data_IF_327560724237
#
_entry.id   IF_327560724237
#
_cell.length_a   1.000
_cell.length_b   1.000
_cell.length_c   1.000
_cell.angle_alpha   90.00
_cell.angle_beta   90.00
_cell.angle_gamma   90.00
#
_symmetry.space_group_name_H-M   'P 1'
#
loop_
_entity.id
_entity.type
_entity.pdbx_description
1 polymer ?
#
# COMPACT_ATOMS: atom_id res chain seq x y z
N UNK A 1 -12.17 -1.78 -31.84
CA UNK A 1 -10.69 -1.93 -31.72
C UNK A 1 -10.03 -0.80 -30.75
N UNK A 2 -9.22 -1.13 -29.82
CA UNK A 2 -8.97 0.18 -29.03
C UNK A 2 -7.36 0.59 -29.68
N UNK A 3 -7.29 1.67 -30.07
CA UNK A 3 -6.49 2.75 -30.50
C UNK A 3 -6.18 3.88 -29.64
N UNK A 4 -6.57 4.09 -28.65
CA UNK A 4 -6.14 5.28 -27.75
C UNK A 4 -6.02 4.47 -25.88
N UNK A 5 -5.45 5.18 -25.42
CA UNK A 5 -5.48 4.95 -23.81
C UNK A 5 -6.53 5.30 -23.05
N UNK A 6 -7.04 6.61 -23.64
CA UNK A 6 -8.65 7.03 -22.92
C UNK A 6 -9.37 5.76 -23.38
N UNK A 7 -9.66 4.93 -24.81
CA UNK A 7 -10.26 3.77 -24.76
C UNK A 7 -9.88 2.73 -24.14
N UNK A 8 -8.28 2.36 -23.77
CA UNK A 8 -8.33 1.24 -22.74
C UNK A 8 -8.76 1.55 -22.07
N UNK A 9 -8.44 2.53 -20.86
CA UNK A 9 -8.96 3.06 -19.81
C UNK A 9 -10.12 2.93 -19.81
N UNK A 10 -11.07 3.47 -20.48
CA UNK A 10 -12.36 3.44 -20.76
C UNK A 10 -12.77 1.87 -20.93
N UNK A 11 -12.31 0.98 -21.05
CA UNK A 11 -12.78 -0.64 -21.49
C UNK A 11 -12.45 -1.06 -20.04
N UNK A 12 -11.53 -0.70 -19.30
CA UNK A 12 -10.75 -1.17 -18.11
C UNK A 12 -12.29 -0.97 -16.93
N UNK A 13 -12.41 0.28 -16.88
CA UNK A 13 -13.34 0.84 -16.42
C UNK A 13 -14.34 0.52 -16.13
N UNK A 14 -14.93 0.16 -17.28
CA UNK A 14 -16.04 -0.37 -18.00
C UNK A 14 -16.52 -2.12 -16.92
N UNK A 15 -15.44 -2.87 -16.43
CA UNK A 15 -15.62 -3.62 -15.49
C UNK A 15 -15.44 -3.52 -13.89
N UNK A 16 -15.40 -2.28 -13.53
CA UNK A 16 -16.07 -1.88 -12.22
C UNK A 16 -17.21 -2.26 -11.36
N UNK A 17 -18.28 -2.64 -12.72
CA UNK A 17 -19.39 -2.47 -12.33
C UNK A 17 -19.88 -4.40 -11.87
N UNK A 18 -18.17 -4.89 -12.40
CA UNK A 18 -18.98 -6.52 -11.62
C UNK A 18 -17.98 -7.03 -10.05
N UNK A 19 -17.62 -5.26 -9.47
CA UNK A 19 -17.14 -5.65 -8.06
C UNK A 19 -16.02 -6.65 -7.49
N UNK A 20 -16.51 -7.09 -6.25
CA UNK A 20 -15.19 -8.33 -6.24
C UNK A 20 -15.53 -9.72 -6.24
N UNK A 21 -15.21 -9.96 -7.22
CA UNK A 21 -15.75 -11.53 -7.28
C UNK A 21 -14.32 -12.32 -6.63
N UNK A 22 -14.18 -13.46 -5.46
CA UNK A 22 -13.21 -14.35 -4.81
C UNK A 22 -13.04 -15.63 -6.30
N UNK A 23 -12.28 -15.76 -5.71
CA UNK A 23 -11.77 -17.18 -6.75
C UNK A 23 -10.42 -17.03 -7.84
N UNK A 24 -9.82 -17.84 -8.31
CA UNK A 24 -8.64 -18.04 -8.90
C UNK A 24 -8.96 -18.38 -10.17
N UNK A 25 -10.24 -19.02 -10.50
CA UNK A 25 -10.14 -19.83 -11.56
C UNK A 25 -10.49 -19.11 -12.94
N UNK A 26 -11.04 -18.02 -12.90
CA UNK A 26 -11.00 -17.02 -13.98
C UNK A 26 -9.28 -16.59 -14.04
N UNK A 27 -8.67 -16.25 -13.00
CA UNK A 27 -7.63 -15.97 -13.40
C UNK A 27 -6.40 -16.63 -13.66
N UNK A 28 -6.60 -18.02 -13.53
CA UNK A 28 -5.82 -18.90 -14.10
C UNK A 28 -6.55 -19.45 -15.48
N UNK A 29 -7.41 -19.29 -15.98
CA UNK A 29 -8.12 -19.94 -17.12
C UNK A 29 -7.64 -18.60 -18.45
N UNK A 30 -7.57 -17.42 -18.01
CA UNK A 30 -6.53 -16.61 -18.87
C UNK A 30 -5.53 -16.44 -18.60
N UNK A 31 -4.70 -16.90 -17.99
CA UNK A 31 -2.87 -16.70 -17.95
C UNK A 31 -3.08 -17.89 -19.29
N UNK A 32 -3.87 -19.41 -18.38
CA UNK A 32 -3.39 -20.67 -19.59
C UNK A 32 -3.64 -20.05 -21.17
N UNK A 33 -4.70 -19.01 -21.47
CA UNK A 33 -4.75 -18.99 -22.86
C UNK A 33 -3.64 -17.88 -23.53
N UNK A 34 -2.93 -17.63 -21.81
CA UNK A 34 -2.00 -16.15 -22.71
C UNK A 34 -1.27 -16.95 -22.70
N UNK A 35 -0.64 -18.38 -21.91
CA UNK A 35 0.86 -19.09 -22.35
C UNK A 35 1.48 -18.95 -20.90
N UNK A 36 0.54 -18.70 -20.14
CA UNK A 36 1.49 -19.01 -18.82
C UNK A 36 2.45 -18.24 -18.43
N UNK A 37 2.21 -16.59 -18.50
CA UNK A 37 3.18 -15.81 -18.57
C UNK A 37 3.79 -16.02 -17.14
N UNK A 38 2.77 -16.11 -16.26
CA UNK A 38 3.44 -16.06 -14.52
C UNK A 38 4.49 -16.92 -14.29
N UNK A 39 5.16 -17.86 -14.64
CA UNK A 39 5.89 -18.64 -14.75
C UNK A 39 7.17 -18.23 -15.26
N UNK A 40 7.63 -17.04 -15.83
CA UNK A 40 8.64 -16.40 -16.12
C UNK A 40 8.88 -15.41 -15.37
N UNK A 41 8.22 -15.46 -14.20
CA UNK A 41 8.33 -13.90 -13.49
C UNK A 41 9.12 -14.54 -12.18
N UNK A 42 9.95 -13.77 -11.94
CA UNK A 42 10.98 -13.70 -10.62
C UNK A 42 10.33 -13.07 -9.50
N UNK A 43 9.55 -13.50 -8.67
CA UNK A 43 8.79 -12.13 -7.96
C UNK A 43 9.05 -12.81 -6.27
N UNK A 44 8.37 -11.31 -5.52
CA UNK A 44 8.09 -11.42 -3.97
C UNK A 44 6.65 -11.04 -3.81
N UNK A 45 6.12 -11.37 -3.37
CA UNK A 45 4.70 -11.31 -3.16
C UNK A 45 4.11 -10.67 -1.54
N UNK A 46 3.26 -9.82 -1.43
CA UNK A 46 3.20 -9.00 -0.61
C UNK A 46 1.80 -8.83 -0.03
N UNK A 47 1.27 -9.31 0.85
CA UNK A 47 -0.26 -9.18 1.79
C UNK A 47 0.31 -8.24 3.20
N UNK A 48 -1.21 -7.67 3.30
CA UNK A 48 -1.35 -7.41 4.93
C UNK A 48 -2.24 -6.04 4.69
N UNK A 49 -2.66 -5.81 6.17
CA UNK A 49 -3.68 -4.42 6.17
C UNK A 49 -3.02 -3.04 5.41
N UNK A 50 -1.85 -2.70 6.26
CA UNK A 50 -1.39 -1.60 5.75
C UNK A 50 0.49 -2.16 5.91
N UNK A 51 0.73 -1.17 5.53
CA UNK A 51 2.61 -0.71 5.43
C UNK A 51 2.87 -1.90 3.86
N UNK A 52 2.02 -2.68 3.01
CA UNK A 52 2.49 -3.14 1.93
C UNK A 52 3.40 -2.16 1.03
N UNK A 53 2.39 -1.05 0.52
CA UNK A 53 3.13 -0.26 -0.62
C UNK A 53 4.64 0.40 0.16
N UNK A 54 4.34 0.62 0.99
CA UNK A 54 5.94 1.73 2.01
C UNK A 54 6.82 -0.08 1.90
N UNK A 55 6.55 -1.33 2.90
CA UNK A 55 7.65 -2.27 2.45
C UNK A 55 8.29 -2.70 1.01
N UNK A 56 7.36 -2.29 0.05
CA UNK A 56 7.93 -2.47 -1.40
C UNK A 56 8.60 -1.99 -1.90
N UNK A 57 8.26 -0.23 -1.22
CA UNK A 57 8.75 1.11 -1.59
C UNK A 57 10.47 0.36 -1.28
N UNK A 58 10.30 0.67 0.24
CA UNK A 58 11.89 0.53 0.55
C UNK A 58 12.86 -0.66 0.00
N UNK A 59 11.48 -1.97 -0.13
CA UNK A 59 12.84 -2.73 -1.11
C UNK A 59 13.23 -2.61 -2.25
N UNK A 60 12.47 -2.25 -3.27
CA UNK A 60 12.51 -1.52 -4.30
C UNK A 60 13.96 -0.87 -4.36
N UNK A 61 13.92 0.81 -3.62
CA UNK A 61 15.08 1.38 -3.92
C UNK A 61 16.21 0.97 -3.38
N UNK A 62 16.25 0.11 -2.03
CA UNK A 62 17.44 -1.07 -1.92
C UNK A 62 17.75 -1.56 -3.23
N UNK A 63 17.36 -2.34 -3.49
CA UNK A 63 17.39 -3.19 -5.48
C UNK A 63 17.70 -2.10 -6.33
N UNK A 64 17.23 -1.43 -6.59
CA UNK A 64 17.39 -0.24 -7.37
C UNK A 64 19.11 0.46 -7.06
N UNK A 65 19.05 0.47 -5.78
CA UNK A 65 20.29 1.39 -5.68
C UNK A 65 21.54 0.32 -6.00
N UNK A 66 21.16 -1.17 -6.01
CA UNK A 66 22.24 -2.19 -6.19
C UNK A 66 22.06 -2.39 -7.92
N UNK A 67 21.58 -1.43 -8.89
CA UNK A 67 21.40 -1.83 -10.03
C UNK A 67 20.27 -2.55 -10.62
N UNK A 68 19.72 -3.28 -9.90
CA UNK A 68 18.72 -4.23 -10.47
C UNK A 68 17.49 -3.61 -10.85
N UNK A 69 16.82 -4.17 -11.92
CA UNK A 69 15.52 -3.66 -12.63
C UNK A 69 14.56 -4.66 -11.78
N UNK A 70 13.49 -3.41 -11.22
CA UNK A 70 12.58 -3.90 -10.23
C UNK A 70 11.26 -3.41 -11.39
N UNK A 71 10.74 -4.86 -10.95
CA UNK A 71 9.05 -4.22 -11.78
C UNK A 71 8.39 -3.93 -10.17
N UNK A 72 6.96 -3.23 -10.37
CA UNK A 72 6.32 -3.56 -9.44
C UNK A 72 5.01 -3.20 -9.86
N UNK A 73 3.99 -4.21 -9.07
CA UNK A 73 2.62 -4.20 -9.24
C UNK A 73 2.07 -3.96 -7.93
N UNK A 74 1.04 -2.71 -7.71
CA UNK A 74 0.55 -1.77 -6.85
C UNK A 74 -0.89 -1.45 -6.66
N UNK A 75 -1.35 -1.21 -5.38
CA UNK A 75 -2.64 -0.93 -5.46
C UNK A 75 -3.24 -0.08 -4.03
N UNK A 76 -3.93 0.84 -4.48
CA UNK A 76 -4.61 1.54 -5.67
C UNK A 76 -3.14 2.62 -6.02
N UNK A 77 -3.87 3.04 -7.06
CA UNK A 77 -2.88 4.20 -7.66
C UNK A 77 -2.73 5.63 -6.75
N UNK A 78 -2.18 6.47 -7.17
CA UNK A 78 -2.75 7.85 -6.30
C UNK A 78 -3.10 8.68 -7.53
N UNK A 79 -1.90 9.22 -8.37
CA UNK A 79 -2.35 10.10 -9.49
C UNK A 79 -2.57 9.43 -11.07
N UNK A 80 -2.07 8.58 -11.41
CA UNK A 80 -2.58 8.01 -12.79
C UNK A 80 -2.75 6.59 -12.23
N UNK A 81 -3.30 6.11 -13.71
CA UNK A 81 -3.79 4.68 -13.42
C UNK A 81 -2.21 3.74 -13.73
N UNK A 82 -1.49 4.42 -14.64
CA UNK A 82 -0.16 3.87 -15.16
C UNK A 82 0.66 3.26 -13.59
N UNK A 83 0.37 4.16 -12.62
CA UNK A 83 1.66 3.47 -11.77
C UNK A 83 0.86 2.05 -10.97
N UNK A 84 0.37 1.44 -11.12
CA UNK A 84 -0.71 0.27 -10.60
C UNK A 84 0.74 -0.75 -11.22
N UNK A 85 1.75 -0.31 -12.37
CA UNK A 85 2.27 -1.35 -12.76
C UNK A 85 3.63 -0.65 -13.47
N UNK A 86 5.21 -0.27 -12.76
CA UNK A 86 6.30 0.43 -12.10
C UNK A 86 7.47 -0.46 -12.88
N UNK A 87 8.60 0.26 -13.80
CA UNK A 87 9.78 -0.24 -13.49
C UNK A 87 10.82 0.93 -13.16
N UNK A 88 11.67 0.19 -12.23
CA UNK A 88 12.09 1.28 -11.24
C UNK A 88 11.40 2.44 -11.07
N UNK A 89 10.25 2.33 -10.27
CA UNK A 89 9.18 3.66 -10.13
C UNK A 89 8.61 4.25 -11.33
N UNK A 90 9.02 3.71 -12.58
CA UNK A 90 8.77 4.67 -13.42
C UNK A 90 7.28 3.71 -14.05
N UNK A 91 6.13 4.87 -14.12
CA UNK A 91 5.16 4.04 -14.33
C UNK A 91 4.94 3.80 -15.79
N UNK A 92 4.40 2.94 -16.28
CA UNK A 92 4.77 2.19 -17.98
C UNK A 92 3.44 3.19 -18.64
N UNK A 93 4.09 3.64 -19.63
CA UNK A 93 3.78 4.52 -21.18
C UNK A 93 2.36 4.21 -21.34
N UNK A 94 1.32 5.39 -21.81
CA UNK A 94 0.07 4.91 -22.02
C UNK A 94 0.13 3.93 -23.11
N UNK A 95 0.89 4.05 -24.27
CA UNK A 95 1.29 3.14 -25.23
C UNK A 95 1.58 2.09 -24.85
N UNK A 96 1.88 1.33 -23.84
CA UNK A 96 2.10 0.15 -23.39
C UNK A 96 0.84 -0.31 -22.56
N UNK A 97 0.06 0.51 -21.78
CA UNK A 97 -1.47 0.06 -21.18
C UNK A 97 -2.34 -0.31 -22.26
N UNK A 98 -1.84 0.86 -23.78
CA UNK A 98 -3.24 0.37 -24.70
C UNK A 98 -2.45 -1.10 -25.09
N UNK A 99 -1.06 -1.27 -25.54
CA UNK A 99 -0.78 -2.82 -26.33
C UNK A 99 -1.18 -3.84 -25.11
N UNK A 100 -1.17 -3.84 -24.12
CA UNK A 100 -1.61 -4.75 -22.97
C UNK A 100 -2.94 -5.04 -22.84
N UNK A 101 -3.99 -3.94 -23.08
CA UNK A 101 -5.42 -3.99 -23.64
C UNK A 101 -5.55 -5.26 -24.92
N UNK A 102 -4.81 -4.25 -25.70
CA UNK A 102 -5.12 -4.74 -27.00
C UNK A 102 -4.78 -6.66 -26.96
N UNK A 103 -3.63 -6.80 -26.31
CA UNK A 103 -3.16 -8.18 -25.91
C UNK A 103 -4.24 -9.22 -25.25
N UNK A 104 -4.94 -8.54 -23.81
CA UNK A 104 -5.35 -9.39 -23.01
C UNK A 104 -6.91 -9.23 -23.24
N UNK A 105 -7.42 -7.95 -24.04
CA UNK A 105 -8.83 -7.44 -24.25
C UNK A 105 -9.82 -9.22 -25.05
N UNK A 106 -8.78 -9.72 -26.20
CA UNK A 106 -9.59 -10.72 -26.84
C UNK A 106 -9.50 -12.15 -25.65
N UNK A 107 -8.60 -12.06 -24.58
CA UNK A 107 -8.77 -13.23 -24.03
C UNK A 107 -9.99 -13.02 -23.15
N UNK A 108 -10.13 -12.21 -22.45
CA UNK A 108 -11.40 -11.45 -21.33
C UNK A 108 -12.62 -11.51 -22.39
N UNK A 109 -12.56 -10.91 -23.46
CA UNK A 109 -13.69 -11.74 -24.19
C UNK A 109 -14.75 -12.84 -24.48
N UNK A 110 -13.52 -13.60 -24.63
CA UNK A 110 -13.92 -14.87 -24.86
C UNK A 110 -13.83 -15.73 -23.25
N UNK A 111 -13.75 -15.27 -22.42
CA UNK A 111 -13.99 -15.36 -20.87
C UNK A 111 -15.21 -15.70 -20.55
N UNK A 112 -16.11 -13.99 -21.29
CA UNK A 112 -16.75 -13.63 -20.79
C UNK A 112 -18.32 -14.54 -21.56
N UNK A 113 -17.49 -15.61 -22.50
CA UNK A 113 -18.62 -16.51 -23.03
C UNK A 113 -18.93 -17.66 -22.33
N UNK A 114 -17.90 -18.05 -21.24
CA UNK A 114 -17.40 -19.43 -20.68
C UNK A 114 -18.42 -19.26 -19.33
N UNK A 115 -18.85 -20.60 -18.37
CA UNK A 115 -19.31 -20.66 -17.28
C UNK A 115 -18.32 -19.39 -16.17
N UNK A 116 -17.46 -19.47 -16.16
CA UNK A 116 -17.18 -18.59 -15.25
C UNK A 116 -16.90 -17.27 -15.43
N UNK A 117 -17.59 -16.53 -16.25
CA UNK A 117 -18.51 -15.14 -16.81
C UNK A 117 -17.43 -14.30 -16.37
N UNK A 118 -17.62 -13.16 -16.48
CA UNK A 118 -16.59 -11.57 -16.61
C UNK A 118 -15.69 -11.86 -15.40
N UNK A 119 -14.72 -11.35 -16.23
CA UNK A 119 -13.46 -10.78 -15.74
C UNK A 119 -14.01 -9.30 -14.82
N UNK A 120 -13.32 -9.19 -13.49
CA UNK A 120 -13.27 -8.00 -12.70
C UNK A 120 -12.47 -7.45 -13.36
N UNK A 121 -11.95 -5.97 -12.79
CA UNK A 121 -11.30 -5.10 -13.36
C UNK A 121 -9.63 -5.38 -12.54
N UNK A 122 -9.75 -6.26 -11.82
CA UNK A 122 -8.52 -5.96 -10.78
C UNK A 122 -7.87 -7.08 -11.57
N UNK A 123 -9.20 -8.10 -12.09
CA UNK A 123 -8.53 -9.36 -12.09
C UNK A 123 -7.79 -9.33 -13.77
N UNK A 124 -8.37 -8.15 -14.43
CA UNK A 124 -8.11 -7.59 -15.89
C UNK A 124 -6.54 -6.92 -15.30
N UNK A 125 -6.42 -5.95 -15.07
CA UNK A 125 -4.99 -5.36 -14.55
C UNK A 125 -4.04 -6.13 -13.76
N UNK A 126 -4.41 -6.82 -13.09
CA UNK A 126 -2.97 -7.96 -12.86
C UNK A 126 -2.77 -8.85 -13.80
N UNK A 127 -3.64 -9.51 -14.94
CA UNK A 127 -2.83 -10.21 -16.11
C UNK A 127 -2.30 -9.43 -16.72
N UNK A 128 -2.92 -8.27 -17.06
CA UNK A 128 -1.99 -7.15 -17.76
C UNK A 128 -0.44 -7.02 -16.97
N UNK A 129 -0.45 -6.56 -15.82
CA UNK A 129 0.71 -6.67 -15.22
C UNK A 129 1.54 -8.21 -15.63
N UNK A 130 1.08 -9.08 -15.32
CA UNK A 130 1.53 -9.98 -15.30
C UNK A 130 2.20 -10.72 -17.01
N UNK A 131 1.47 -10.35 -17.52
CA UNK A 131 2.13 -10.09 -18.99
C UNK A 131 2.84 -9.38 -19.37
N UNK A 132 3.07 -7.91 -18.62
CA UNK A 132 4.09 -7.00 -18.71
C UNK A 132 5.33 -7.77 -18.47
N UNK A 133 5.17 -8.04 -17.53
CA UNK A 133 6.41 -8.58 -16.96
C UNK A 133 7.03 -9.91 -16.83
N UNK A 134 6.07 -10.77 -17.66
CA UNK A 134 6.23 -11.88 -18.32
C UNK A 134 6.65 -11.96 -19.71
N UNK A 135 6.25 -11.08 -20.94
CA UNK A 135 6.81 -11.35 -22.07
C UNK A 135 7.04 -10.16 -22.65
N UNK A 136 6.88 -8.39 -21.95
CA UNK A 136 7.24 -8.04 -22.89
C UNK A 136 8.45 -6.85 -22.49
N UNK A 137 8.42 -7.32 -20.82
CA UNK A 137 9.65 -6.17 -19.85
C UNK A 137 10.19 -7.26 -18.62
N UNK A 138 11.44 -7.81 -19.23
CA UNK A 138 11.74 -8.20 -18.06
C UNK A 138 12.28 -8.34 -16.79
N UNK A 139 12.12 -7.80 -15.80
CA UNK A 139 12.98 -7.76 -14.39
C UNK A 139 13.55 -8.77 -14.26
N UNK A 140 14.82 -8.16 -13.51
CA UNK A 140 15.55 -9.40 -12.09
C UNK A 140 14.70 -9.60 -11.01
N UNK A 141 13.54 -8.51 -10.85
CA UNK A 141 12.83 -8.88 -9.48
C UNK A 141 11.25 -8.30 -9.67
N UNK A 142 10.41 -9.09 -9.86
CA UNK A 142 8.94 -7.91 -9.49
C UNK A 142 8.33 -8.10 -8.24
N UNK A 143 8.13 -6.99 -7.95
CA UNK A 143 7.25 -6.91 -5.96
C UNK A 143 5.79 -6.69 -6.56
N UNK A 144 5.29 -8.15 -6.23
CA UNK A 144 3.48 -7.91 -6.17
C UNK A 144 3.28 -7.73 -5.24
N UNK A 145 2.32 -6.39 -5.37
CA UNK A 145 1.39 -6.18 -3.82
C UNK A 145 -0.44 -6.96 -3.93
N UNK A 146 -0.83 -7.47 -3.17
CA UNK A 146 -2.02 -7.97 -3.19
C UNK A 146 -3.12 -6.52 -2.99
N UNK A 147 -4.12 -6.86 -3.75
CA UNK A 147 -5.22 -5.92 -3.70
C UNK A 147 -6.47 -5.96 -2.48
N UNK A 148 -6.44 -7.31 -2.46
CA UNK A 148 -7.64 -7.83 -1.00
C UNK A 148 -7.02 -9.44 -0.40
N UNK A 149 -6.44 -8.97 0.92
CA UNK A 149 -6.76 -10.36 2.00
C UNK A 149 -5.10 -10.79 1.08
N UNK A 150 -5.57 -11.84 0.16
CA UNK A 150 -4.38 -13.07 -0.18
C UNK A 150 -4.64 -14.27 -0.75
N UNK A 151 -5.70 -15.52 0.17
CA UNK A 151 -6.15 -16.41 -0.46
C UNK A 151 -6.52 -16.43 -1.84
N UNK A 152 -7.69 -15.49 -2.17
CA UNK A 152 -8.09 -15.42 -3.30
C UNK A 152 -8.07 -14.04 -4.04
N UNK A 153 -7.53 -13.36 -3.59
CA UNK A 153 -6.34 -12.32 -4.42
C UNK A 153 -6.15 -12.82 -5.91
N UNK A 154 -6.80 -11.68 -6.65
CA UNK A 154 -6.23 -11.93 -8.14
C UNK A 154 -4.38 -12.27 -8.61
N UNK A 155 -3.51 -11.68 -7.43
CA UNK A 155 -2.16 -11.85 -7.74
C UNK A 155 -1.76 -12.94 -7.03
N UNK A 156 -2.85 -14.26 -6.71
CA UNK A 156 -2.60 -15.42 -5.45
C UNK A 156 -2.07 -16.41 -6.58
N UNK A 157 -2.15 -16.01 -8.25
CA UNK A 157 -1.46 -17.43 -9.11
C UNK A 157 0.00 -17.10 -9.45
N UNK A 158 0.80 -16.19 -8.85
CA UNK A 158 2.13 -16.24 -8.79
C UNK A 158 2.80 -17.17 -7.90
N UNK A 159 3.91 -17.45 -8.28
CA UNK A 159 4.77 -18.40 -7.32
C UNK A 159 6.41 -17.67 -7.28
N UNK A 160 5.79 -16.34 -5.97
CA UNK A 160 6.99 -16.19 -5.35
C UNK A 160 8.22 -17.22 -4.89
N UNK A 161 9.88 -16.45 -5.18
CA UNK A 161 10.23 -16.55 -4.32
C UNK A 161 10.78 -16.27 -2.87
N UNK A 162 9.87 -15.80 -2.53
CA UNK A 162 9.55 -14.71 -0.83
C UNK A 162 7.96 -14.13 -0.82
N UNK A 163 7.57 -14.23 0.30
CA UNK A 163 6.69 -14.06 0.64
C UNK A 163 6.33 -12.86 2.28
N UNK A 164 5.57 -11.70 2.30
CA UNK A 164 6.02 -10.99 3.44
C UNK A 164 4.06 -10.27 3.57
N UNK A 165 3.98 -10.89 5.06
CA UNK A 165 3.21 -10.48 5.62
C UNK A 165 3.10 -9.20 6.63
N UNK A 166 2.79 -8.04 6.23
CA UNK A 166 3.31 -6.90 6.61
C UNK A 166 2.73 -6.44 8.06
N UNK A 167 1.24 -6.65 8.14
CA UNK A 167 0.56 -6.91 9.82
C UNK A 167 -0.90 -7.00 9.23
N UNK A 168 -1.45 -7.28 10.55
CA UNK A 168 -2.64 -7.69 10.37
C UNK A 168 -3.43 -6.94 11.39
N UNK A 169 -4.87 -5.94 10.68
CA UNK A 169 -5.57 -5.39 11.39
C UNK A 169 -7.24 -5.04 10.75
N UNK A 170 -7.56 -4.42 11.69
CA UNK A 170 -9.82 -4.70 10.85
C UNK A 170 -9.56 -3.94 9.71
N UNK A 171 -9.68 -4.13 8.56
CA UNK A 171 -10.02 -3.38 7.16
C UNK A 171 -10.38 -4.66 6.39
N UNK A 172 -11.83 -4.39 5.89
CA UNK A 172 -12.50 -4.68 5.11
C UNK A 172 -13.56 -5.99 5.37
N UNK A 173 -13.58 -6.22 6.51
CA UNK A 173 -14.23 -7.16 7.33
C UNK A 173 -15.24 -7.64 6.84
N UNK A 174 -16.23 -7.50 5.93
CA UNK A 174 -17.19 -7.75 5.62
C UNK A 174 -16.60 -8.69 4.35
N UNK A 175 -15.52 -9.02 4.03
CA UNK A 175 -15.26 -9.80 2.86
C UNK A 175 -13.91 -10.58 3.55
N UNK A 176 -13.25 -10.25 4.57
CA UNK A 176 -12.29 -10.89 5.14
C UNK A 176 -12.38 -11.75 6.50
N UNK A 177 -13.22 -10.87 7.39
CA UNK A 177 -13.73 -11.63 8.64
C UNK A 177 -13.60 -10.93 9.51
N UNK A 178 -14.64 -11.22 10.56
CA UNK A 178 -14.79 -10.62 11.78
C UNK A 178 -13.45 -10.25 13.11
N UNK A 179 -12.59 -11.49 12.74
CA UNK A 179 -11.32 -11.59 14.03
C UNK A 179 -9.97 -11.28 13.03
N UNK A 180 -9.03 -11.19 13.71
CA UNK A 180 -7.99 -11.05 13.69
C UNK A 180 -7.43 -12.52 13.13
N UNK A 181 -7.82 -13.40 13.44
CA UNK A 181 -6.95 -14.90 13.09
C UNK A 181 -8.04 -15.14 11.52
N UNK A 182 -8.95 -14.77 11.39
CA UNK A 182 -9.84 -14.60 10.25
C UNK A 182 -9.06 -13.60 8.92
N UNK A 183 -8.78 -12.79 9.39
CA UNK A 183 -7.96 -12.04 8.44
C UNK A 183 -6.75 -12.11 8.56
N UNK A 184 -6.02 -13.02 9.31
CA UNK A 184 -4.88 -13.80 8.67
C UNK A 184 -4.71 -14.76 8.03
N UNK A 185 -5.95 -15.72 8.42
CA UNK A 185 -5.95 -16.97 7.38
C UNK A 185 -6.02 -16.47 6.03
N UNK A 186 -6.79 -15.24 5.82
CA UNK A 186 -7.14 -15.00 4.41
C UNK A 186 -5.90 -14.38 3.98
N UNK A 187 -5.25 -13.57 4.40
CA UNK A 187 -3.23 -13.09 3.95
C UNK A 187 -2.62 -14.02 4.14
N UNK A 188 -2.43 -15.24 5.19
CA UNK A 188 -1.15 -16.35 5.40
C UNK A 188 -1.51 -16.83 3.42
N UNK A 189 -2.95 -16.76 2.98
CA UNK A 189 -3.13 -17.93 1.63
C UNK A 189 -2.26 -17.48 0.45
N UNK A 190 -1.53 -16.22 0.65
CA UNK A 190 0.08 -16.35 -0.21
C UNK A 190 0.89 -16.94 0.08
N UNK A 191 1.76 -17.78 1.43
CA UNK A 191 2.53 -18.85 1.68
C UNK A 191 2.37 -19.95 0.82
N UNK A 192 3.41 -20.09 -0.08
CA UNK A 192 3.78 -21.39 -0.62
C UNK A 192 4.36 -22.22 -0.25
N UNK A 193 3.84 -23.71 -0.43
CA UNK A 193 5.11 -24.70 -0.36
C UNK A 193 6.38 -24.64 -0.57
N UNK A 194 7.08 -24.77 0.78
CA UNK A 194 8.37 -24.20 0.73
C UNK A 194 9.01 -23.15 0.46
N UNK A 195 8.23 -21.90 -0.07
CA UNK A 195 8.48 -20.91 -0.35
C UNK A 195 8.84 -20.07 1.05
N UNK A 196 9.30 -18.96 1.92
CA UNK A 196 9.59 -18.42 3.15
C UNK A 196 8.82 -17.47 3.36
N UNK A 197 8.61 -16.98 4.45
CA UNK A 197 7.88 -15.99 4.91
C UNK A 197 8.37 -15.20 5.82
N UNK A 198 8.50 -13.76 5.19
CA UNK A 198 9.02 -13.05 6.66
C UNK A 198 7.03 -11.92 6.98
N UNK A 199 6.94 -12.13 8.38
CA UNK A 199 6.30 -11.41 9.10
C UNK A 199 6.26 -10.06 10.15
N UNK A 200 6.01 -9.41 9.96
CA UNK A 200 5.52 -8.19 11.44
C UNK A 200 5.04 -7.96 12.23
N UNK A 201 3.60 -9.25 11.58
CA UNK A 201 2.61 -9.46 12.88
C UNK A 201 3.27 -9.40 14.19
N UNK A 202 2.85 -8.53 15.05
CA UNK A 202 2.43 -8.59 16.60
C UNK A 202 2.13 -9.37 17.24
N UNK A 203 0.38 -9.56 16.85
CA UNK A 203 -0.82 -9.90 17.43
C UNK A 203 -0.61 -11.35 17.68
N UNK A 204 -1.12 -11.85 18.79
CA UNK A 204 -0.33 -13.33 19.02
C UNK A 204 -1.47 -14.35 18.36
N UNK A 205 -2.82 -13.92 18.40
CA UNK A 205 -4.02 -14.67 17.70
C UNK A 205 -3.59 -15.09 16.35
N UNK A 206 -3.53 -13.44 16.10
CA UNK A 206 -3.14 -13.41 13.85
C UNK A 206 -1.48 -14.30 13.56
N UNK A 207 -0.19 -14.08 14.56
CA UNK A 207 0.81 -14.70 14.40
C UNK A 207 0.59 -16.54 14.29
N UNK A 208 -0.17 -16.61 15.16
CA UNK A 208 -0.66 -18.66 15.66
C UNK A 208 -1.29 -19.13 14.03
N UNK A 209 -1.33 -18.06 13.34
CA UNK A 209 -2.65 -18.51 12.14
C UNK A 209 -1.48 -18.94 11.27
N UNK A 210 -0.25 -17.67 11.33
CA UNK A 210 0.68 -17.42 9.95
C UNK A 210 1.27 -18.86 10.43
N UNK A 211 1.75 -18.88 11.78
CA UNK A 211 2.80 -19.66 12.07
C UNK A 211 2.27 -21.12 11.52
N UNK A 212 0.92 -21.26 11.51
CA UNK A 212 0.36 -22.75 11.53
C UNK A 212 0.49 -23.27 9.55
N UNK A 213 -0.13 -21.81 9.05
CA UNK A 213 0.09 -22.15 7.48
C UNK A 213 1.19 -22.33 6.90
N UNK A 214 2.26 -21.29 7.80
CA UNK A 214 3.81 -21.44 7.39
C UNK A 214 4.65 -22.78 7.85
N UNK A 215 4.18 -23.58 8.92
CA UNK A 215 4.56 -24.92 8.94
C UNK A 215 3.38 -25.94 7.86
N UNK A 216 2.69 -26.07 7.57
CA UNK A 216 1.32 -26.60 6.64
C UNK A 216 2.28 -26.73 5.43
N UNK A 217 2.40 -25.33 4.81
CA UNK A 217 3.29 -25.34 4.12
C UNK A 217 5.15 -25.73 3.88
N UNK A 218 5.40 -25.78 4.71
CA UNK A 218 6.91 -26.14 4.84
C UNK A 218 7.69 -25.10 4.46
N UNK A 219 7.00 -24.07 4.62
CA UNK A 219 8.20 -22.89 4.81
C UNK A 219 8.52 -22.11 5.81
N UNK A 220 9.80 -21.39 5.56
CA UNK A 220 10.53 -21.01 6.62
C UNK A 220 10.11 -20.18 6.99
N UNK A 221 9.75 -19.29 8.65
CA UNK A 221 8.96 -18.27 9.04
C UNK A 221 9.94 -17.49 9.35
N UNK A 222 10.43 -16.13 9.10
CA UNK A 222 10.91 -15.14 10.09
C UNK A 222 9.97 -14.17 10.07
N UNK A 223 9.81 -14.20 12.10
CA UNK A 223 9.32 -13.61 12.47
C UNK A 223 9.43 -11.76 13.21
N UNK A 224 9.47 -10.89 12.99
CA UNK A 224 9.82 -9.26 13.88
C UNK A 224 9.82 -10.14 15.21
N UNK A 225 10.70 -9.39 15.86
CA UNK A 225 11.13 -9.72 17.61
C UNK A 225 11.49 -10.94 18.02
N UNK A 226 11.44 -11.99 16.89
CA UNK A 226 12.03 -13.40 17.00
C UNK A 226 13.12 -13.80 16.62
N UNK A 227 13.03 -13.54 15.04
CA UNK A 227 14.06 -14.36 14.11
C UNK A 227 14.75 -12.72 13.49
N UNK A 228 14.19 -11.65 13.81
CA UNK A 228 14.85 -10.39 13.27
C UNK A 228 14.43 -9.19 14.44
N UNK A 229 15.09 -8.30 14.48
CA UNK A 229 14.51 -7.55 15.47
C UNK A 229 15.31 -5.73 15.02
N UNK A 230 14.57 -4.95 15.46
CA UNK A 230 14.29 -3.85 15.35
C UNK A 230 13.94 -2.65 16.54
N UNK A 231 15.31 -1.79 16.88
CA UNK A 231 15.31 -1.14 17.80
C UNK A 231 15.51 0.55 17.06
N UNK A 232 14.29 1.12 17.50
CA UNK A 232 13.89 2.78 17.17
C UNK A 232 14.72 3.54 18.70
N UNK A 233 15.57 4.51 17.86
CA UNK A 233 16.20 5.10 18.31
C UNK A 233 15.84 6.11 18.67
N UNK A 234 14.82 6.88 17.63
CA UNK A 234 14.71 8.24 17.32
C UNK A 234 13.95 8.46 16.40
N UNK A 235 12.91 10.23 16.65
CA UNK A 235 12.21 10.22 15.83
C UNK A 235 13.07 11.30 15.31
N UNK A 236 12.86 12.06 14.25
CA UNK A 236 13.43 13.82 14.03
C UNK A 236 12.99 14.85 12.94
N UNK A 237 13.27 15.75 12.83
CA UNK A 237 12.78 16.60 11.77
C UNK A 237 12.87 15.78 10.37
N UNK A 238 14.11 15.22 10.33
CA UNK A 238 14.47 14.37 9.20
C UNK A 238 14.24 13.31 8.95
N UNK A 239 13.45 12.32 10.02
CA UNK A 239 12.97 11.13 9.16
C UNK A 239 13.12 10.24 10.92
N UNK A 240 13.52 9.27 10.75
CA UNK A 240 13.23 7.88 12.13
C UNK A 240 14.79 7.46 11.51
N UNK A 241 15.52 7.24 12.67
CA UNK A 241 16.67 6.13 13.51
C UNK A 241 16.48 4.87 13.89
N UNK A 242 16.84 3.90 13.45
CA UNK A 242 16.92 2.33 14.22
C UNK A 242 18.02 1.60 13.88
N UNK A 243 18.15 0.99 14.94
CA UNK A 243 19.22 -0.74 14.55
C UNK A 243 18.21 -1.68 14.43
N UNK A 244 19.33 -2.73 13.49
CA UNK A 244 18.27 -3.75 12.54
C UNK A 244 19.41 -4.99 12.86
N UNK A 245 18.24 -5.92 13.46
CA UNK A 245 19.42 -7.24 13.37
C UNK A 245 19.27 -8.13 12.68
N UNK A 246 19.38 -8.81 11.72
CA UNK A 246 18.83 -10.61 11.60
C UNK A 246 19.70 -11.44 11.61
N UNK A 247 19.67 -12.79 11.25
CA UNK A 247 20.43 -13.57 11.27
C UNK A 247 21.38 -13.65 10.17
N UNK A 248 21.36 -12.67 9.19
CA UNK A 248 22.58 -13.17 8.10
C UNK A 248 23.53 -11.01 8.19
N UNK A 249 22.93 -10.07 9.01
CA UNK A 249 23.32 -8.84 9.32
C UNK A 249 23.25 -8.20 10.45
N UNK A 250 24.00 -7.32 10.88
CA UNK A 250 23.48 -6.19 11.70
C UNK A 250 23.93 -4.64 11.20
N UNK A 251 22.79 -4.12 11.09
CA UNK A 251 22.74 -2.60 11.22
C UNK A 251 22.63 -1.89 12.57
N UNK A 252 23.57 -0.98 12.76
CA UNK A 252 23.65 -0.10 13.49
C UNK A 252 23.04 1.24 12.75
N UNK A 253 22.24 2.32 13.60
CA UNK A 253 22.40 4.02 13.45
C UNK A 253 21.42 3.84 11.44
N UNK A 254 20.99 2.92 11.58
CA UNK A 254 20.00 3.35 9.65
C UNK A 254 18.77 4.22 9.60
N UNK A 255 19.07 5.00 8.57
CA UNK A 255 17.77 6.45 8.49
C UNK A 255 17.10 5.98 8.04
N UNK A 256 15.76 6.74 8.31
CA UNK A 256 14.61 6.52 6.45
C UNK A 256 14.10 7.92 6.97
N UNK A 257 13.67 8.31 5.40
CA UNK A 257 12.87 10.19 5.43
C UNK A 257 11.76 9.99 5.91
N UNK A 258 11.16 8.73 5.47
CA UNK A 258 9.56 8.84 5.81
C UNK A 258 9.73 8.57 7.54
N UNK A 259 8.52 9.01 7.91
CA UNK A 259 8.04 9.58 9.51
C UNK A 259 6.72 8.41 9.79
N UNK A 260 7.72 8.36 11.00
CA UNK A 260 6.39 7.43 11.97
C UNK A 260 7.16 6.00 12.31
N UNK A 261 7.10 5.72 13.71
CA UNK A 261 7.72 4.16 13.70
C UNK A 261 7.17 2.83 13.27
N UNK A 262 5.61 3.23 12.78
CA UNK A 262 5.36 1.88 11.91
C UNK A 262 6.37 1.88 10.79
N UNK A 263 6.94 3.15 10.13
CA UNK A 263 7.88 3.48 9.06
C UNK A 263 9.02 2.69 9.33
N UNK A 264 9.50 2.40 10.50
CA UNK A 264 10.50 1.94 10.85
C UNK A 264 10.67 -0.11 10.56
N UNK A 265 9.37 -0.82 11.18
CA UNK A 265 8.39 -1.51 11.29
C UNK A 265 8.68 -2.04 9.39
N UNK A 266 8.16 -1.28 8.95
CA UNK A 266 7.84 -1.28 7.27
C UNK A 266 9.54 -1.53 6.94
N UNK A 267 10.12 -0.78 7.15
CA UNK A 267 11.88 -0.85 6.53
C UNK A 267 12.72 -2.08 7.31
N UNK A 268 12.11 -2.14 8.33
CA UNK A 268 12.86 -3.61 9.13
C UNK A 268 12.30 -4.84 8.04
N UNK A 269 10.93 -5.35 7.40
CA UNK A 269 10.97 -6.25 7.24
C UNK A 269 11.55 -6.23 5.43
N UNK A 270 11.74 -4.94 4.71
CA UNK A 270 12.10 -4.77 3.53
C UNK A 270 13.98 -5.18 4.08
N UNK A 271 14.13 -4.68 4.51
CA UNK A 271 15.53 -4.74 5.01
C UNK A 271 15.80 -6.72 5.30
N UNK A 272 14.81 -7.23 6.13
CA UNK A 272 15.30 -8.59 6.17
C UNK A 272 15.02 -9.30 4.88
N UNK A 273 13.79 -8.84 4.44
CA UNK A 273 13.81 -9.48 2.59
C UNK A 273 14.80 -9.12 1.44
N UNK A 274 15.42 -8.38 1.65
CA UNK A 274 16.64 -7.65 1.10
C UNK A 274 17.68 -8.60 1.61
N UNK A 275 17.88 -8.42 2.59
CA UNK A 275 18.93 -10.17 3.04
C UNK A 275 19.16 -11.17 2.60
N UNK A 276 17.81 -11.11 2.66
CA UNK A 276 17.26 -12.63 2.29
C UNK A 276 17.87 -12.96 1.24
N UNK A 277 17.37 -12.28 -0.14
CA UNK A 277 17.63 -12.34 -1.44
C UNK A 277 18.99 -12.28 -1.71
N UNK A 278 19.66 -11.48 -0.52
CA UNK A 278 21.28 -11.34 -0.91
C UNK A 278 21.84 -12.57 -0.22
N UNK A 279 21.70 -13.30 -0.03
CA UNK A 279 21.99 -14.57 1.07
C UNK A 279 21.75 -15.74 0.05
N UNK A 280 20.33 -16.02 0.05
CA UNK A 280 20.02 -16.98 -0.66
C UNK A 280 19.92 -17.01 -1.99
N UNK A 281 19.67 -16.03 -2.86
CA UNK A 281 19.34 -16.32 -4.34
C UNK A 281 20.31 -15.02 -5.09
N UNK A 282 21.58 -14.88 -4.34
CA UNK A 282 22.47 -14.28 -4.61
C UNK A 282 22.40 -12.61 -5.69
N UNK A 283 21.80 -12.04 -4.94
CA UNK A 283 21.59 -10.62 -5.83
C UNK A 283 22.76 -10.10 -4.60
N UNK A 284 23.74 -9.15 -5.22
CA UNK A 284 24.73 -8.55 -5.05
C UNK A 284 24.26 -6.94 -4.64
N UNK A 285 24.82 -6.86 -3.29
CA UNK A 285 24.07 -5.80 -2.64
C UNK A 285 24.71 -5.34 -1.63
N UNK A 286 25.43 -4.39 -1.78
CA UNK A 286 26.67 -3.66 -0.80
C UNK A 286 25.72 -2.77 0.40
N UNK A 287 26.25 -2.71 1.95
CA UNK A 287 25.56 -2.20 2.90
C UNK A 287 25.06 -0.26 2.45
N UNK A 288 26.17 0.26 1.28
CA UNK A 288 25.88 1.76 0.94
C UNK A 288 24.89 1.89 0.25
N UNK A 289 25.06 0.85 -0.74
CA UNK A 289 23.14 0.97 -1.19
C UNK A 289 21.77 0.21 -0.74
N UNK A 290 22.31 -0.35 0.63
CA UNK A 290 21.37 -0.43 1.27
C UNK A 290 20.54 0.72 2.36
N UNK A 291 21.48 1.76 2.89
CA UNK A 291 21.73 2.39 3.43
C UNK A 291 20.73 3.16 2.62
N UNK A 292 21.88 3.57 1.59
CA UNK A 292 20.60 4.95 0.95
C UNK A 292 20.04 4.89 0.11
N UNK A 293 19.53 3.43 -0.17
CA UNK A 293 18.10 3.51 -0.61
C UNK A 293 17.01 3.27 0.30
N UNK A 294 17.23 2.80 1.36
CA UNK A 294 16.45 2.95 2.76
C UNK A 294 16.35 4.53 3.17
N UNK A 295 17.39 5.71 2.82
CA UNK A 295 17.30 7.11 3.53
C UNK A 295 16.46 7.25 2.01
N UNK A 296 16.47 7.46 1.06
CA UNK A 296 16.43 8.05 -0.69
C UNK A 296 14.77 7.53 -0.67
N UNK A 297 13.86 6.35 -0.07
CA UNK A 297 12.76 5.88 -0.32
C UNK A 297 11.53 6.92 0.40
N UNK A 298 10.58 6.97 -0.68
CA UNK A 298 9.54 7.63 -0.55
C UNK A 298 8.51 6.96 -1.46
N UNK A 299 7.06 7.41 -0.63
CA UNK A 299 6.16 6.97 -0.78
C UNK A 299 5.10 7.92 -1.02
N UNK A 300 4.53 8.07 -2.13
CA UNK A 300 3.35 9.01 -1.71
C UNK A 300 2.26 8.80 -1.35
N UNK A 301 1.71 10.29 -0.31
CA UNK A 301 0.42 10.26 0.43
C UNK A 301 1.13 9.29 1.91
N UNK A 302 2.22 9.24 2.03
CA UNK A 302 2.36 8.62 3.42
C UNK A 302 3.53 9.61 4.35
N UNK A 303 2.09 10.59 4.89
CA UNK A 303 2.95 11.54 5.78
C UNK A 303 4.12 12.73 5.09
N UNK A 304 3.09 12.95 3.56
CA UNK A 304 3.85 13.57 2.75
C UNK A 304 3.73 15.17 2.91
N UNK A 305 4.79 15.79 3.10
CA UNK A 305 4.41 17.08 3.28
C UNK A 305 4.48 18.10 1.87
N UNK A 306 3.53 18.64 1.64
CA UNK A 306 3.55 19.19 0.52
C UNK A 306 3.89 20.68 0.53
N UNK A 307 3.65 21.56 1.64
CA UNK A 307 4.06 22.64 2.00
C UNK A 307 4.69 22.69 3.04
N UNK A 308 5.59 23.89 3.26
CA UNK A 308 6.32 24.47 3.96
C UNK A 308 5.75 25.65 4.15
N UNK A 309 5.39 26.09 6.14
CA UNK A 309 4.94 27.73 6.61
C UNK A 309 4.36 27.93 5.66
N UNK A 310 2.84 27.73 5.97
CA UNK A 310 2.78 26.71 7.04
C UNK A 310 3.19 24.58 6.53
N UNK A 311 3.13 24.15 7.96
CA UNK A 311 3.05 22.63 6.75
C UNK A 311 1.82 22.37 6.91
N UNK A 312 1.70 22.13 5.41
CA UNK A 312 0.49 21.07 4.96
C UNK A 312 0.74 19.72 4.41
N UNK A 313 0.42 18.58 5.48
CA UNK A 313 0.68 17.41 5.07
C UNK A 313 -0.86 16.05 4.90
N UNK A 314 -0.15 15.48 3.71
CA UNK A 314 -0.81 14.68 3.48
C UNK A 314 -0.83 12.85 4.00
N UNK A 315 -1.84 12.18 4.47
CA UNK A 315 -1.70 10.78 4.57
C UNK A 315 -3.15 9.89 3.98
N UNK A 316 -2.45 9.02 3.79
CA UNK A 316 -3.45 8.15 3.60
C UNK A 316 -4.09 7.05 4.47
N UNK A 317 -4.04 7.48 6.06
CA UNK A 317 -4.15 6.64 6.82
C UNK A 317 -6.16 6.48 6.93
N UNK A 318 -6.51 5.37 6.83
CA UNK A 318 -8.29 5.23 6.21
C UNK A 318 -9.09 3.92 7.07
N UNK A 319 -8.41 3.14 7.91
CA UNK A 319 -8.95 2.38 9.11
C UNK A 319 -8.26 2.78 10.52
N UNK A 320 -8.85 2.31 11.63
CA UNK A 320 -8.21 2.75 13.17
C UNK A 320 -7.07 2.29 13.21
N UNK A 321 -6.44 1.22 12.66
CA UNK A 321 -4.78 1.46 12.51
C UNK A 321 -4.02 1.58 11.86
N UNK A 322 -4.25 2.15 10.72
CA UNK A 322 -3.75 3.90 9.98
C UNK A 322 -3.83 4.82 10.79
N UNK A 323 -5.22 5.68 11.22
CA UNK A 323 -5.39 6.29 12.13
C UNK A 323 -4.30 6.47 13.68
N UNK A 324 -4.36 5.29 14.12
CA UNK A 324 -3.21 5.33 15.36
C UNK A 324 -2.24 5.82 15.19
N UNK A 325 -1.70 5.17 13.79
CA UNK A 325 0.04 5.54 13.40
C UNK A 325 0.01 6.52 12.86
N UNK A 326 -0.82 7.41 12.23
CA UNK A 326 -0.59 8.71 12.13
C UNK A 326 -0.62 9.63 13.45
N UNK A 327 -1.54 9.64 14.33
CA UNK A 327 -1.65 9.87 15.75
C UNK A 327 -0.22 9.84 16.21
N UNK A 328 0.18 8.79 16.50
CA UNK A 328 1.35 8.28 17.03
C UNK A 328 2.52 9.15 16.28
N UNK A 329 2.41 9.34 14.82
CA UNK A 329 3.46 10.34 14.21
C UNK A 329 3.24 11.80 14.46
N UNK A 330 2.21 12.09 14.50
CA UNK A 330 2.14 13.75 14.61
C UNK A 330 2.93 13.96 16.36
N UNK A 331 2.06 12.88 17.18
CA UNK A 331 2.54 12.85 18.61
C UNK A 331 4.22 12.98 18.42
N UNK A 332 4.99 12.58 17.93
CA UNK A 332 6.36 12.78 17.85
C UNK A 332 6.58 13.57 17.21
N UNK A 333 6.25 14.07 15.80
CA UNK A 333 7.08 15.10 15.08
C UNK A 333 6.64 16.55 15.31
N UNK A 334 5.02 16.86 15.90
CA UNK A 334 4.18 18.08 15.83
C UNK A 334 3.86 18.42 17.00
N UNK A 335 4.90 18.00 18.07
CA UNK A 335 4.08 17.96 19.99
C UNK A 335 4.16 19.38 20.02
N UNK A 336 4.78 20.48 19.50
CA UNK A 336 4.40 21.95 20.24
C UNK A 336 3.56 22.56 18.87
N UNK A 337 3.12 22.04 17.85
CA UNK A 337 2.23 22.83 17.23
C UNK A 337 0.94 22.75 17.02
N UNK A 338 0.08 23.68 17.09
CA UNK A 338 -1.20 23.59 16.88
C UNK A 338 -2.08 22.39 15.62
N UNK A 339 -2.52 21.25 16.04
CA UNK A 339 -2.86 20.20 14.58
C UNK A 339 -4.19 20.67 14.95
N UNK A 340 -4.11 21.01 13.03
CA UNK A 340 -5.54 21.15 12.43
C UNK A 340 -5.33 19.84 11.48
N UNK A 341 -6.64 19.10 11.47
CA UNK A 341 -7.12 18.19 10.87
C UNK A 341 -8.30 18.10 9.84
N UNK A 342 -7.85 17.83 8.51
CA UNK A 342 -9.10 17.88 7.40
C UNK A 342 -9.44 16.52 7.58
N UNK A 343 -10.70 15.73 7.63
CA UNK A 343 -10.90 14.53 7.48
C UNK A 343 -11.94 14.20 6.42
N UNK A 344 -12.49 13.26 6.22
CA UNK A 344 -12.88 12.45 5.35
C UNK A 344 -12.96 10.95 5.33
N UNK A 345 -13.96 10.78 4.84
CA UNK A 345 -14.07 8.92 4.68
C UNK A 345 -14.82 8.08 4.23
N UNK A 346 -14.59 6.91 4.07
CA UNK A 346 -15.81 6.05 2.86
C UNK A 346 -16.22 4.94 3.52
N UNK A 347 -17.93 4.63 3.67
CA UNK A 347 -18.85 4.16 4.62
C UNK A 347 -18.88 2.67 5.46
N UNK A 348 -17.54 2.17 4.80
CA UNK A 348 -17.31 0.44 5.46
C UNK A 348 -16.34 0.76 6.36
N UNK A 349 -16.09 1.72 7.03
CA UNK A 349 -15.08 1.71 7.75
C UNK A 349 -15.50 1.76 9.19
N UNK A 350 -14.79 1.99 10.20
CA UNK A 350 -14.89 2.06 11.62
C UNK A 350 -14.80 3.78 12.02
N UNK A 351 -15.88 4.66 11.44
CA UNK A 351 -15.64 5.45 11.52
C UNK A 351 -15.87 6.33 13.01
N UNK A 352 -16.53 6.14 14.40
CA UNK A 352 -16.66 6.56 15.28
C UNK A 352 -14.81 5.74 15.86
N UNK A 353 -14.65 4.59 15.85
CA UNK A 353 -12.95 4.93 16.36
C UNK A 353 -12.40 6.05 16.06
N UNK A 354 -11.96 5.79 14.33
CA UNK A 354 -11.36 7.08 13.75
C UNK A 354 -11.45 8.45 14.61
N UNK A 355 -12.52 9.03 14.30
CA UNK A 355 -13.09 9.71 15.23
C UNK A 355 -12.16 10.50 16.27
N UNK A 356 -12.35 9.21 17.00
CA UNK A 356 -12.23 9.26 18.52
C UNK A 356 -10.75 9.39 18.95
N UNK A 357 -10.07 8.74 17.61
CA UNK A 357 -8.38 8.71 17.48
C UNK A 357 -7.98 10.69 17.33
N UNK A 358 -8.61 10.73 16.38
CA UNK A 358 -7.95 11.92 16.02
C UNK A 358 -8.34 13.01 16.95
N UNK A 359 -9.43 13.43 17.35
CA UNK A 359 -9.96 13.89 19.26
C UNK A 359 -8.64 14.23 19.75
N UNK A 360 -7.82 12.98 19.64
CA UNK A 360 -7.06 13.40 20.61
C UNK A 360 -5.83 14.34 20.66
N UNK A 361 -5.50 14.27 19.39
CA UNK A 361 -4.44 15.05 18.63
C UNK A 361 -4.60 16.70 18.28
N UNK A 362 -5.72 16.64 17.49
CA UNK A 362 -6.51 17.80 16.92
C UNK A 362 -6.62 18.91 17.46
N UNK A 363 -6.58 20.19 17.39
CA UNK A 363 -6.75 21.42 17.71
C UNK A 363 -8.08 21.76 17.75
N UNK A 364 -8.51 21.43 16.22
CA UNK A 364 -9.53 21.75 15.36
C UNK A 364 -9.38 20.41 14.32
N UNK A 365 -10.96 19.85 14.68
CA UNK A 365 -10.94 19.08 13.34
C UNK A 365 -12.07 19.55 12.13
N UNK A 366 -11.60 19.25 10.61
CA UNK A 366 -12.54 19.87 9.63
C UNK A 366 -13.31 19.43 8.90
N UNK A 367 -14.68 18.50 9.27
CA UNK A 367 -15.22 17.33 8.54
C UNK A 367 -15.83 17.52 7.00
N UNK A 368 -15.12 16.82 6.10
CA UNK A 368 -15.14 17.10 4.39
C UNK A 368 -16.34 15.74 3.92
N UNK A 369 -16.35 16.24 2.34
CA UNK A 369 -16.84 14.70 1.75
C UNK A 369 -16.00 15.15 0.50
N UNK A 370 -16.21 14.59 -0.73
CA UNK A 370 -15.99 13.90 -1.63
C UNK A 370 -16.80 13.51 -2.98
N UNK A 371 -16.32 13.89 -4.06
CA UNK A 371 -16.86 13.10 -5.22
C UNK A 371 -16.78 11.85 -5.14
N UNK A 372 -17.06 10.89 -4.45
CA UNK A 372 -16.93 9.22 -4.78
C UNK A 372 -18.40 8.56 -3.81
N UNK A 373 -18.81 7.40 -4.60
CA UNK A 373 -19.73 6.71 -4.65
C UNK A 373 -20.50 6.13 -2.51
N UNK A 374 -18.89 6.12 -2.18
CA UNK A 374 -19.31 5.31 -1.20
C UNK A 374 -18.61 6.43 -0.36
N UNK A 375 -18.43 7.69 -0.52
CA UNK A 375 -17.77 8.22 0.72
C UNK A 375 -19.35 9.19 1.57
N UNK A 376 -18.88 9.71 2.75
CA UNK A 376 -19.82 9.94 3.55
C UNK A 376 -19.87 11.10 3.90
N UNK A 377 -20.72 11.52 3.72
CA UNK A 377 -21.41 13.21 4.41
C UNK A 377 -20.48 13.78 5.60
N UNK A 378 -20.41 14.96 5.41
CA UNK A 378 -19.53 15.61 6.20
C UNK A 378 -20.16 15.96 7.48
N UNK A 379 -21.52 15.96 7.72
CA UNK A 379 -22.10 16.27 8.63
C UNK A 379 -22.46 15.05 8.99
N UNK A 380 -22.25 13.73 8.61
CA UNK A 380 -22.28 12.48 9.20
C UNK A 380 -20.93 12.17 10.35
N UNK A 381 -19.84 12.61 9.20
CA UNK A 381 -18.99 12.31 10.31
C UNK A 381 -18.65 13.02 11.19
N UNK A 382 -19.23 14.69 11.61
CA UNK A 382 -19.31 15.30 11.76
C UNK A 382 -20.00 14.97 13.64
N UNK A 383 -21.41 14.17 13.21
CA UNK A 383 -21.86 13.75 14.19
C UNK A 383 -21.34 12.88 14.86
N UNK A 384 -20.58 12.37 15.09
CA UNK A 384 -19.38 11.38 15.38
C UNK A 384 -18.37 11.85 16.54
N UNK A 385 -18.17 13.57 16.44
CA UNK A 385 -17.26 14.52 17.21
C UNK A 385 -17.91 14.58 18.07
N UNK A 386 -16.84 14.47 19.50
CA UNK A 386 -17.41 14.87 21.25
C UNK A 386 -16.92 16.36 20.95
N UNK A 387 -15.89 16.61 20.60
CA UNK A 387 -15.18 18.58 20.67
C UNK A 387 -15.91 19.45 19.71
N UNK A 388 -15.82 20.46 20.58
CA UNK A 388 -17.18 21.48 20.28
C UNK A 388 -16.28 22.42 19.08
N UNK A 389 -14.85 22.52 18.92
CA UNK A 389 -13.59 22.56 17.78
C UNK A 389 -14.18 22.24 16.94
N UNK A 390 -15.48 21.74 16.04
CA UNK A 390 -15.16 21.67 14.72
C UNK A 390 -15.40 21.84 13.65
N UNK A 391 -15.27 21.93 12.83
CA UNK A 391 -16.13 22.82 11.58
C UNK A 391 -16.62 21.76 10.27
N UNK A 392 -17.66 22.26 9.80
CA UNK A 392 -17.83 21.65 8.57
C UNK A 392 -18.04 21.66 7.33
N UNK A 393 -17.67 21.28 6.32
CA UNK A 393 -17.80 22.03 4.89
C UNK A 393 -17.96 21.03 3.84
N UNK A 394 -19.29 20.87 3.17
CA UNK A 394 -19.28 20.29 2.26
C UNK A 394 -18.44 20.32 0.63
N UNK A 395 -17.60 21.48 0.49
CA UNK A 395 -16.81 21.66 -0.30
C UNK A 395 -15.15 21.45 0.29
N UNK A 396 -14.50 20.43 -0.17
CA UNK A 396 -13.22 19.98 0.64
C UNK A 396 -12.09 21.10 0.13
N UNK A 397 -12.47 21.64 -1.27
CA UNK A 397 -11.04 23.12 -1.74
C UNK A 397 -11.56 24.19 -1.39
N UNK A 398 -12.75 24.69 -1.02
CA UNK A 398 -13.27 25.82 0.39
C UNK A 398 -12.65 25.08 1.94
N UNK A 399 -13.11 24.69 2.34
CA UNK A 399 -12.14 23.95 3.30
C UNK A 399 -10.75 24.35 3.50
N UNK A 400 -9.78 23.79 2.35
CA UNK A 400 -8.51 23.93 2.04
C UNK A 400 -8.00 25.30 2.15
N UNK A 401 -8.65 25.91 1.17
CA UNK A 401 -8.31 27.33 0.67
C UNK A 401 -8.62 28.81 2.01
N UNK A 402 -10.20 28.44 2.56
CA UNK A 402 -10.21 28.99 4.08
C UNK A 402 -9.09 28.97 4.98
N UNK A 403 -9.16 27.40 5.17
CA UNK A 403 -7.76 27.27 6.35
C UNK A 403 -6.36 27.53 5.53
N UNK A 404 -6.06 27.81 4.75
CA UNK A 404 -4.57 27.73 4.43
C UNK A 404 -4.29 29.21 4.55
N UNK A 405 -5.49 30.38 4.40
CA UNK A 405 -5.30 31.69 4.51
C UNK A 405 -5.18 32.45 6.28
N UNK A 406 -5.53 31.14 7.07
CA UNK A 406 -5.74 31.48 8.94
C UNK A 406 -4.15 31.16 9.39
N UNK A 407 -3.38 30.13 8.86
CA UNK A 407 -2.75 29.16 9.61
C UNK A 407 -1.85 29.70 9.59
N UNK A 408 -0.95 30.07 10.55
CA UNK A 408 0.72 30.56 10.51
C UNK A 408 1.71 29.19 10.68
N UNK A 409 2.91 29.68 10.92
CA UNK A 409 3.86 28.65 11.53
C UNK A 409 3.71 28.08 12.46
N UNK A 410 2.91 28.10 13.29
CA UNK A 410 3.04 27.07 14.80
C UNK A 410 1.90 26.26 13.91
N UNK A 411 1.01 26.04 13.43
CA UNK A 411 0.16 25.19 12.50
C UNK A 411 0.75 24.17 12.06
N UNK A 412 0.04 23.14 12.27
CA UNK A 412 0.38 21.98 10.98
C UNK A 412 -1.55 21.53 10.78
N UNK A 413 -1.13 21.27 9.23
CA UNK A 413 -2.25 21.24 8.81
C UNK A 413 -2.80 19.62 7.99
N UNK A 414 -3.14 18.45 8.52
CA UNK A 414 -3.13 17.49 8.22
C UNK A 414 -4.35 16.93 7.93
N UNK A 415 -4.12 16.42 6.24
CA UNK A 415 -5.32 16.29 5.53
C UNK A 415 -5.38 14.78 4.98
N UNK A 416 -6.55 13.90 5.68
CA UNK A 416 -6.21 12.09 5.73
C UNK A 416 -7.86 11.98 5.69
N UNK A 417 -8.20 10.23 5.61
CA UNK A 417 -8.86 9.51 5.62
C UNK A 417 -9.58 8.43 4.68
N UNK A 418 -8.32 9.26 3.42
CA UNK A 418 -8.90 7.90 1.89
C UNK A 418 -7.58 8.42 1.01
N UNK A 419 -7.23 6.91 0.54
CA UNK A 419 -6.20 7.57 -0.64
C UNK A 419 -6.53 8.50 -1.65
N UNK A 420 -8.19 7.93 -2.05
CA UNK A 420 -8.89 8.29 -3.21
C UNK A 420 -8.86 9.91 -2.76
N UNK A 421 -9.25 10.15 -1.67
CA UNK A 421 -9.09 12.01 -1.21
C UNK A 421 -8.26 12.61 -1.69
N UNK A 422 -7.16 12.19 -0.62
CA UNK A 422 -5.41 12.69 -0.79
C UNK A 422 -5.02 13.05 -1.85
N UNK A 423 -5.12 11.89 -2.87
CA UNK A 423 -4.92 12.28 -4.14
C UNK A 423 -5.33 13.33 -4.71
N UNK A 424 -6.93 13.46 -4.99
CA UNK A 424 -7.32 15.10 -5.01
C UNK A 424 -6.95 16.03 -4.86
N UNK A 425 -6.26 16.06 -3.68
CA UNK A 425 -5.49 17.11 -2.59
C UNK A 425 -4.66 17.09 -3.33
N UNK A 426 -3.93 16.63 -3.37
CA UNK A 426 -2.57 16.80 -3.69
C UNK A 426 -2.14 17.28 -5.17
N UNK A 427 -2.90 16.63 -6.13
CA UNK A 427 -3.50 17.41 -7.18
C UNK A 427 -3.57 18.93 -7.37
N UNK A 428 -5.11 19.19 -6.51
CA UNK A 428 -5.15 20.53 -6.16
C UNK A 428 -3.87 21.24 -5.72
N UNK A 429 -3.64 20.72 -4.68
CA UNK A 429 -2.65 22.10 -4.07
C UNK A 429 -0.94 21.92 -4.66
N UNK A 430 -0.91 21.24 -5.66
CA UNK A 430 0.38 21.47 -6.56
C UNK A 430 0.15 22.24 -7.80
N UNK A 431 -1.08 22.40 -8.67
CA UNK A 431 -1.78 23.09 -9.21
C UNK A 431 -1.42 24.88 -8.57
N UNK A 432 -2.11 24.90 -7.66
CA UNK A 432 -2.05 25.97 -7.00
C UNK A 432 -0.52 26.60 -6.74
N UNK A 433 0.29 25.74 -6.25
CA UNK A 433 1.72 26.38 -6.20
C UNK A 433 2.84 26.76 -7.37
#
# INVERSE_FOLDING_TARGET
MIHTYEEAIGWIHSRLKFGIKPGLERMRWMLEELGNPERHIKCVHLAGTNGKGSTLTYMRYMLEGAKYKVGTFTSPYIETFNERISVNGTPIADEEITELVKMVKPVVEKLDETDLGEATEFEIITVMAICYFGKVKFCDVVLFETGLGGRFDSTNVIHPVLTIITNIGHDHMHILGNTLEEIAYEKAGIIKSGVPVITGVQDEEALQVIQKIAKENQANLYEMGNHFTVLHKQSSEDGEQFDFTCPFASFEDVRITMKGSHQVGNAALALMAVMYVKTYLSFLIEEEEIRTGLQEAYWVGRFEKLQSNPDIIIDGAHNPEGIESLVKTVESHYKDKNVIVLFTALGDKQLHNMVDQLETIADEIIFTTFAFDRAISADKLASYAKKESKLVFENWKEAIDTKVEMIGENDVFIITGSLYFISEVRKYIREKN
#
